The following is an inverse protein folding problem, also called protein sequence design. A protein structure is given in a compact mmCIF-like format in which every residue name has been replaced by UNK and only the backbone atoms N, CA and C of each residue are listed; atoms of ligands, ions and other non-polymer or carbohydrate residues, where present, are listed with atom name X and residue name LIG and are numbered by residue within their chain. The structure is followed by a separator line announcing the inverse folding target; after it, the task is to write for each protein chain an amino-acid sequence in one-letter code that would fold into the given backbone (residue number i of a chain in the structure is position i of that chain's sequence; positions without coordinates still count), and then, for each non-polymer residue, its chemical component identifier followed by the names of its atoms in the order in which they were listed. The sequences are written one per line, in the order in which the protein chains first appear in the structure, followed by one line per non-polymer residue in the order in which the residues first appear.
data_IF_801313059734
#
_entry.id   IF_801313059734
#
_cell.length_a   1.000
_cell.length_b   1.000
_cell.length_c   1.000
_cell.angle_alpha   90.00
_cell.angle_beta   90.00
_cell.angle_gamma   90.00
#
_symmetry.space_group_name_H-M   'P 1'
#
loop_
_entity.id
_entity.type
_entity.pdbx_description
1 polymer ?
#
# COMPACT_ATOMS: atom_id res chain seq x y z
N UNK A 1 23.19 -5.77 -28.56
CA UNK A 1 21.93 -6.12 -27.72
C UNK A 1 21.96 -4.65 -27.11
N UNK A 2 20.78 -3.92 -26.84
CA UNK A 2 20.83 -2.82 -25.80
C UNK A 2 21.13 -3.48 -24.31
N UNK A 3 21.06 -2.27 -23.70
CA UNK A 3 21.73 -3.05 -21.97
C UNK A 3 20.56 -3.02 -21.30
N UNK A 4 19.33 -2.91 -21.72
CA UNK A 4 18.16 -3.31 -20.83
C UNK A 4 17.69 -5.02 -21.38
N UNK A 5 18.04 -5.17 -22.73
CA UNK A 5 17.70 -6.64 -23.27
C UNK A 5 18.71 -7.14 -22.16
N UNK A 6 20.58 -6.78 -21.69
CA UNK A 6 21.36 -7.75 -21.27
C UNK A 6 21.02 -8.12 -19.86
N UNK A 7 20.05 -6.79 -19.58
CA UNK A 7 19.92 -6.86 -17.77
C UNK A 7 18.70 -7.41 -17.96
N UNK A 8 17.95 -7.44 -18.44
CA UNK A 8 16.52 -8.70 -18.63
C UNK A 8 16.85 -9.96 -18.88
N UNK A 9 18.03 -10.49 -19.30
CA UNK A 9 18.36 -11.65 -19.86
C UNK A 9 19.46 -12.19 -18.33
N UNK A 10 19.75 -11.45 -17.54
CA UNK A 10 20.58 -11.61 -15.97
C UNK A 10 19.59 -11.95 -15.70
N UNK A 11 18.25 -11.39 -15.29
CA UNK A 11 17.67 -11.45 -14.34
C UNK A 11 16.76 -12.52 -14.96
N UNK A 12 15.97 -12.72 -16.03
CA UNK A 12 16.01 -14.55 -16.42
C UNK A 12 16.69 -15.33 -15.98
N UNK A 13 17.74 -15.42 -15.57
CA UNK A 13 19.13 -16.54 -14.95
C UNK A 13 18.75 -16.70 -13.41
N UNK A 14 18.45 -15.98 -13.03
CA UNK A 14 17.93 -16.21 -11.62
C UNK A 14 16.33 -16.56 -10.89
N UNK A 15 16.15 -16.47 -12.52
CA UNK A 15 14.55 -17.04 -12.07
C UNK A 15 13.22 -16.34 -12.02
N UNK A 16 13.44 -14.90 -12.30
CA UNK A 16 11.90 -14.14 -12.13
C UNK A 16 11.01 -14.35 -12.90
N UNK A 17 9.77 -14.16 -12.60
CA UNK A 17 8.58 -14.50 -12.88
C UNK A 17 8.20 -13.64 -14.17
N UNK A 18 8.23 -11.96 -14.21
CA UNK A 18 8.26 -11.31 -14.75
C UNK A 18 8.67 -9.78 -14.65
N UNK A 19 9.46 -9.29 -15.30
CA UNK A 19 9.59 -7.79 -15.37
C UNK A 19 9.09 -6.70 -16.46
N UNK A 20 8.67 -5.84 -16.04
CA UNK A 20 8.36 -4.70 -17.06
C UNK A 20 9.44 -3.40 -16.52
N UNK A 21 9.70 -2.33 -17.86
CA UNK A 21 10.40 -1.12 -17.41
C UNK A 21 9.66 -0.58 -18.49
N UNK A 22 9.60 0.60 -18.05
CA UNK A 22 8.84 2.18 -18.54
C UNK A 22 9.79 3.39 -18.43
N UNK A 23 9.50 3.42 -19.33
CA UNK A 23 10.75 4.95 -19.44
C UNK A 23 10.00 5.86 -20.46
N UNK A 24 9.82 7.15 -20.11
CA UNK A 24 8.61 8.38 -20.84
C UNK A 24 7.46 7.61 -21.34
N UNK A 25 6.93 7.04 -19.89
CA UNK A 25 5.66 6.13 -20.91
C UNK A 25 5.60 5.11 -22.13
N UNK A 26 6.49 4.66 -22.02
CA UNK A 26 7.12 3.41 -23.24
C UNK A 26 7.52 2.61 -22.55
N UNK A 27 6.83 1.40 -23.27
CA UNK A 27 7.85 0.00 -22.48
C UNK A 27 9.10 -0.30 -23.64
N UNK A 28 10.00 0.25 -22.78
CA UNK A 28 11.23 0.09 -23.43
C UNK A 28 12.04 -1.70 -23.22
N UNK A 29 11.44 -2.42 -22.34
CA UNK A 29 11.68 -3.53 -21.74
C UNK A 29 10.71 -4.43 -21.28
N UNK A 30 10.29 -5.73 -21.96
CA UNK A 30 9.37 -6.96 -21.00
C UNK A 30 9.99 -8.08 -21.56
N UNK A 31 9.65 -8.87 -19.80
CA UNK A 31 9.77 -10.30 -19.94
C UNK A 31 8.24 -11.22 -19.02
N UNK A 32 7.53 -11.87 -19.59
CA UNK A 32 6.69 -12.57 -18.93
C UNK A 32 6.62 -14.05 -19.29
N UNK A 33 7.08 -14.97 -18.01
CA UNK A 33 7.08 -16.63 -18.08
C UNK A 33 5.66 -17.28 -18.72
N UNK A 34 5.79 -17.80 -20.12
CA UNK A 34 4.47 -17.89 -20.86
C UNK A 34 2.75 -18.44 -19.79
N UNK A 35 3.51 -19.03 -18.71
CA UNK A 35 2.42 -19.03 -17.96
C UNK A 35 2.13 -18.43 -16.45
N UNK A 36 2.96 -17.26 -16.38
CA UNK A 36 2.25 -15.92 -15.73
C UNK A 36 1.15 -15.49 -15.46
N UNK A 37 0.62 -15.46 -14.54
CA UNK A 37 -0.70 -15.23 -14.11
C UNK A 37 -0.95 -14.21 -13.01
N UNK A 38 -1.67 -13.45 -13.09
CA UNK A 38 -2.20 -13.03 -11.68
C UNK A 38 -1.47 -13.15 -10.84
N UNK A 39 -0.55 -12.88 -9.91
CA UNK A 39 -0.19 -13.63 -8.33
C UNK A 39 -0.33 -12.97 -7.00
N UNK A 40 0.09 -12.99 -6.18
CA UNK A 40 -0.66 -12.37 -4.76
C UNK A 40 0.39 -11.16 -5.09
N UNK A 41 0.35 -10.09 -5.02
CA UNK A 41 1.16 -8.97 -4.78
C UNK A 41 1.59 -8.54 -3.25
N UNK A 42 1.32 -9.32 -2.43
CA UNK A 42 1.23 -8.74 -0.69
C UNK A 42 1.18 -7.84 -0.34
N UNK A 43 2.38 -7.02 0.15
CA UNK A 43 2.45 -5.75 1.04
C UNK A 43 2.40 -4.70 -0.03
N UNK A 44 2.65 -4.99 -1.64
CA UNK A 44 2.12 -4.11 -2.68
C UNK A 44 0.63 -3.44 -2.26
N UNK A 45 -0.32 -4.25 -1.87
CA UNK A 45 -1.61 -4.05 -1.81
C UNK A 45 -1.44 -2.53 -0.99
N UNK A 46 -0.63 -2.38 0.11
CA UNK A 46 -0.80 -1.35 0.72
C UNK A 46 -0.44 -0.33 0.29
N UNK A 47 0.21 0.39 -1.05
CA UNK A 47 0.12 1.34 -1.86
C UNK A 47 -0.89 1.34 -2.87
N UNK A 48 -1.87 0.48 -3.01
CA UNK A 48 -3.36 0.51 -3.59
C UNK A 48 -3.94 1.35 -2.55
N UNK A 49 -3.61 0.37 -1.11
CA UNK A 49 -4.76 1.14 -0.29
C UNK A 49 -4.66 2.68 0.48
N UNK A 50 -2.89 3.23 -0.29
CA UNK A 50 -2.75 4.84 -0.09
C UNK A 50 -3.54 5.33 -0.92
N UNK A 51 -3.71 4.79 -2.29
CA UNK A 51 -4.20 5.63 -3.06
C UNK A 51 -5.78 5.65 -2.87
N UNK A 52 -6.62 4.58 -2.11
CA UNK A 52 -7.78 4.42 -1.78
C UNK A 52 -7.75 5.69 -0.76
N UNK A 53 -7.45 5.70 0.26
CA UNK A 53 -7.22 6.98 1.19
C UNK A 53 -6.93 8.60 0.76
N UNK A 54 -6.47 8.18 -0.74
CA UNK A 54 -5.96 9.47 -1.53
C UNK A 54 -7.20 10.31 -2.22
N UNK A 55 -7.98 8.94 -2.20
CA UNK A 55 -9.59 9.56 -2.86
C UNK A 55 -10.33 9.71 -1.93
N UNK A 56 -10.60 9.10 -0.78
CA UNK A 56 -11.34 8.76 0.31
C UNK A 56 -11.00 10.58 0.65
N UNK A 57 -9.88 11.45 1.17
CA UNK A 57 -9.53 12.39 1.50
C UNK A 57 -9.64 13.24 0.64
N UNK A 58 -10.23 13.07 -0.51
CA UNK A 58 -10.49 14.26 -1.48
C UNK A 58 -12.27 14.45 -1.69
N UNK A 59 -12.87 13.78 -1.53
CA UNK A 59 -14.50 12.76 -1.55
C UNK A 59 -14.49 13.79 0.10
N UNK A 60 -13.79 14.31 0.65
CA UNK A 60 -14.06 14.43 2.46
C UNK A 60 -14.47 13.45 3.20
N UNK A 61 -14.37 12.21 2.96
CA UNK A 61 -14.87 10.94 3.67
C UNK A 61 -14.06 11.11 4.95
N UNK A 62 -12.90 11.53 5.40
CA UNK A 62 -11.79 12.01 6.39
C UNK A 62 -10.87 12.48 5.85
N UNK A 63 -10.15 13.45 6.92
CA UNK A 63 -9.12 13.95 7.04
C UNK A 63 -7.73 13.40 7.82
N UNK A 64 -6.26 13.40 7.31
CA UNK A 64 -5.00 12.90 7.70
C UNK A 64 -4.96 12.97 9.17
N UNK A 65 -5.50 14.30 9.71
CA UNK A 65 -5.74 14.40 11.26
C UNK A 65 -6.80 14.26 12.21
N UNK A 66 -7.54 13.44 11.70
CA UNK A 66 -8.95 12.26 11.91
C UNK A 66 -8.47 11.47 12.58
N UNK A 67 -9.29 11.56 13.95
CA UNK A 67 -8.59 10.90 15.32
C UNK A 67 -9.61 9.42 14.55
N UNK A 68 -8.37 8.14 15.06
CA UNK A 68 -9.43 7.15 14.50
C UNK A 68 -9.99 6.42 15.33
N UNK A 69 -9.96 6.93 16.75
CA UNK A 69 -10.75 6.34 17.86
C UNK A 69 -12.45 7.02 17.75
N UNK A 70 -12.51 8.44 16.47
CA UNK A 70 -13.97 8.78 16.77
C UNK A 70 -14.45 8.26 15.07
N UNK A 71 -13.38 6.98 14.50
CA UNK A 71 -13.96 7.04 13.00
C UNK A 71 -15.00 5.30 13.37
N UNK A 72 -14.06 4.62 14.40
CA UNK A 72 -14.45 3.25 14.65
C UNK A 72 -15.27 3.45 16.00
N UNK A 73 -16.19 2.40 15.85
CA UNK A 73 -17.36 2.61 17.22
C UNK A 73 -16.92 1.38 18.52
N UNK A 74 -15.52 0.51 17.52
CA UNK A 74 -14.99 -0.39 19.01
C UNK A 74 -13.82 0.40 19.82
N UNK A 75 -13.63 1.66 19.29
CA UNK A 75 -12.62 2.37 19.86
C UNK A 75 -13.44 3.42 20.62
N UNK A 76 -15.01 3.81 20.56
CA UNK A 76 -15.40 4.55 21.64
C UNK A 76 -15.02 4.41 22.96
N UNK A 77 -15.22 3.36 23.58
CA UNK A 77 -14.64 2.89 25.10
C UNK A 77 -13.36 2.84 25.35
N UNK A 78 -12.26 2.96 24.67
CA UNK A 78 -10.91 3.07 25.05
C UNK A 78 -10.37 3.98 25.99
N UNK A 79 -9.77 3.68 26.89
CA UNK A 79 -9.32 5.14 27.64
C UNK A 79 -8.04 5.10 27.48
N UNK A 80 -7.42 4.81 26.56
CA UNK A 80 -5.84 4.69 26.27
C UNK A 80 -5.85 5.98 25.88
N UNK A 81 -4.90 7.08 26.55
CA UNK A 81 -4.29 7.76 26.00
C UNK A 81 -4.02 7.95 24.61
N UNK A 82 -2.85 7.26 24.59
CA UNK A 82 -2.06 6.92 23.09
C UNK A 82 -2.89 6.51 21.70
N UNK A 83 -4.42 5.62 22.24
CA UNK A 83 -5.04 5.71 21.17
C UNK A 83 -5.89 6.71 20.77
N UNK A 84 -6.32 7.58 21.86
CA UNK A 84 -6.78 8.84 21.70
C UNK A 84 -5.79 9.81 20.66
N UNK A 85 -4.60 9.64 21.01
CA UNK A 85 -3.64 10.75 19.74
C UNK A 85 -3.77 10.27 18.13
N UNK A 86 -4.30 8.90 18.17
CA UNK A 86 -4.40 8.14 16.87
C UNK A 86 -4.82 8.87 15.67
N UNK A 87 -3.99 9.15 14.69
CA UNK A 87 -4.25 10.15 13.41
C UNK A 87 -4.57 8.93 12.15
N UNK A 88 -5.04 8.96 11.37
CA UNK A 88 -5.20 8.12 10.04
C UNK A 88 -3.46 8.88 9.10
N UNK A 89 -2.99 9.73 9.60
CA UNK A 89 -1.57 9.51 9.33
C UNK A 89 -0.25 8.60 10.12
N UNK A 90 -1.12 7.90 11.17
CA UNK A 90 0.01 7.56 12.04
C UNK A 90 -0.58 6.41 11.13
N UNK A 91 -1.29 5.43 10.78
CA UNK A 91 -2.07 4.13 10.13
C UNK A 91 -0.99 4.43 9.00
N UNK A 92 -0.81 5.27 8.08
CA UNK A 92 -0.44 5.51 6.98
C UNK A 92 1.49 5.39 7.09
N UNK A 93 1.94 5.93 7.94
CA UNK A 93 3.03 6.15 8.09
C UNK A 93 3.84 4.81 8.68
N UNK A 94 3.18 3.86 9.40
CA UNK A 94 3.26 3.41 10.59
C UNK A 94 4.07 2.96 11.53
N UNK A 95 3.66 3.99 12.23
CA UNK A 95 4.01 4.89 13.17
C UNK A 95 2.76 4.79 14.52
N UNK A 96 1.85 3.87 14.16
CA UNK A 96 0.70 3.35 15.49
C UNK A 96 1.50 3.15 16.87
N UNK A 97 3.09 3.18 17.36
CA UNK A 97 3.15 3.10 18.35
C UNK A 97 2.76 1.19 19.04
N UNK A 98 2.51 0.68 18.15
CA UNK A 98 1.90 -0.72 18.96
C UNK A 98 3.05 -1.37 19.79
N UNK A 99 3.03 -1.87 20.76
CA UNK A 99 3.99 -3.07 21.52
C UNK A 99 4.51 -3.92 20.48
N UNK A 100 3.74 -4.15 19.88
CA UNK A 100 4.18 -5.65 18.86
C UNK A 100 3.62 -5.16 17.37
N UNK A 101 3.92 -5.94 16.45
CA UNK A 101 3.46 -5.64 14.95
C UNK A 101 2.46 -7.15 14.88
N UNK A 102 1.49 -6.52 14.66
CA UNK A 102 0.20 -7.48 14.30
C UNK A 102 -0.39 -7.60 13.12
N UNK A 103 -1.35 -8.84 12.37
CA UNK A 103 -1.61 -9.09 11.20
C UNK A 103 -0.52 -9.69 10.41
N UNK A 104 0.48 -9.95 10.88
CA UNK A 104 1.55 -10.12 10.06
C UNK A 104 1.38 -11.65 9.55
N UNK A 105 1.85 -11.97 8.18
CA UNK A 105 2.46 -13.10 8.13
C UNK A 105 1.75 -14.35 8.21
N UNK A 106 2.31 -15.10 9.01
CA UNK A 106 1.55 -16.56 9.51
C UNK A 106 1.09 -16.61 10.84
N UNK A 107 1.03 -15.53 11.44
CA UNK A 107 0.66 -15.56 12.97
C UNK A 107 -0.83 -15.26 12.52
N UNK A 108 -1.00 -14.32 11.53
CA UNK A 108 -2.27 -13.74 11.11
C UNK A 108 -3.12 -14.30 10.45
N UNK A 109 -2.70 -15.65 10.05
CA UNK A 109 -3.42 -16.79 9.17
C UNK A 109 -4.01 -17.61 10.49
N UNK A 110 -3.10 -17.59 11.60
CA UNK A 110 -3.45 -19.12 12.69
C UNK A 110 -3.94 -18.03 13.54
N UNK A 111 -4.47 -17.07 13.43
CA UNK A 111 -5.45 -15.98 14.60
C UNK A 111 -6.53 -16.67 14.31
N UNK A 112 -7.39 -16.71 15.96
CA UNK A 112 -8.80 -17.62 15.95
C UNK A 112 -9.69 -16.08 16.08
N UNK A 113 -8.96 -15.04 16.17
CA UNK A 113 -10.11 -13.91 16.05
C UNK A 113 -10.70 -13.34 15.33
N UNK A 114 -12.01 -13.48 15.17
CA UNK A 114 -13.08 -13.33 13.89
C UNK A 114 -12.84 -11.88 13.61
N UNK A 115 -13.11 -11.42 14.18
CA UNK A 115 -13.14 -9.73 14.22
C UNK A 115 -11.65 -9.21 14.60
N UNK A 116 -11.18 -8.83 13.84
CA UNK A 116 -10.01 -8.32 13.60
C UNK A 116 -9.60 -6.59 13.88
N UNK A 117 -10.92 -6.16 13.58
CA UNK A 117 -10.99 -4.88 14.32
C UNK A 117 -10.97 -4.37 15.49
N UNK A 118 -11.60 -5.42 15.89
CA UNK A 118 -11.90 -5.17 17.64
C UNK A 118 -10.42 -6.16 18.78
N UNK A 119 -10.07 -6.74 17.39
CA UNK A 119 -8.65 -7.52 17.80
C UNK A 119 -7.62 -6.10 17.70
N UNK A 120 -7.19 -5.50 16.89
CA UNK A 120 -6.51 -4.59 16.66
C UNK A 120 -6.69 -3.24 17.84
N UNK A 121 -8.00 -2.71 18.12
CA UNK A 121 -8.21 -2.08 19.06
C UNK A 121 -7.86 -2.64 20.58
N UNK A 122 -7.71 -3.80 20.94
CA UNK A 122 -7.38 -4.19 22.01
C UNK A 122 -6.19 -4.40 22.27
N UNK A 123 -5.17 -4.01 21.57
CA UNK A 123 -3.61 -3.90 21.57
C UNK A 123 -2.99 -3.44 21.89
N UNK A 124 -2.14 -3.22 23.05
CA UNK A 124 -1.51 -2.19 23.51
C UNK A 124 -0.46 -1.29 22.78
N UNK A 125 -0.92 0.17 22.90
CA UNK A 125 0.08 1.20 22.49
C UNK A 125 0.74 1.54 23.48
N UNK A 126 2.31 0.94 23.26
CA UNK A 126 3.71 1.58 24.12
C UNK A 126 4.11 2.92 23.77
N UNK A 127 4.11 3.25 22.60
CA UNK A 127 4.78 4.47 22.10
C UNK A 127 4.16 5.39 21.60
N UNK A 128 4.29 6.53 21.63
CA UNK A 128 3.50 7.99 21.69
C UNK A 128 3.21 7.82 19.99
N UNK A 129 1.69 8.00 19.33
CA UNK A 129 2.02 7.89 18.26
C UNK A 129 2.51 9.04 17.23
N UNK A 130 3.17 8.57 16.00
CA UNK A 130 4.21 9.57 15.15
C UNK A 130 5.46 9.91 15.18
N UNK A 131 5.89 8.62 16.55
CA UNK A 131 7.24 8.82 17.23
C UNK A 131 8.39 7.59 16.76
N UNK A 132 7.23 6.72 16.20
CA UNK A 132 8.30 5.35 16.16
C UNK A 132 7.93 4.56 14.60
N UNK A 133 8.56 4.28 14.25
CA UNK A 133 8.83 3.61 12.96
C UNK A 133 8.37 2.12 13.19
N UNK A 134 7.07 0.90 13.21
CA UNK A 134 7.13 -0.07 13.09
C UNK A 134 6.11 -0.53 11.92
N UNK A 135 6.95 -1.17 11.36
CA UNK A 135 6.02 -2.34 9.83
C UNK A 135 5.30 -3.15 10.13
N UNK A 136 3.65 -2.41 9.94
CA UNK A 136 2.79 -3.92 10.36
C UNK A 136 1.69 -3.51 9.73
N UNK A 137 0.56 -4.83 9.74
CA UNK A 137 -0.42 -4.80 8.78
C UNK A 137 -2.01 -3.93 9.42
N UNK A 138 -1.84 -3.96 10.71
CA UNK A 138 -3.26 -3.13 11.10
C UNK A 138 -3.64 -2.06 10.99
N UNK A 139 -2.51 -1.14 10.47
CA UNK A 139 -3.07 0.28 9.90
C UNK A 139 -3.70 0.21 8.60
N UNK A 140 -2.76 -0.18 7.57
CA UNK A 140 -3.20 -0.45 6.35
C UNK A 140 -4.73 -1.51 6.14
N UNK A 141 -5.12 -2.23 7.36
CA UNK A 141 -6.31 -3.07 7.13
C UNK A 141 -7.31 -2.06 8.26
N UNK A 142 -7.36 -1.20 9.06
CA UNK A 142 -7.87 -0.38 9.58
C UNK A 142 -8.88 0.50 8.26
N UNK A 143 -7.72 0.99 7.53
CA UNK A 143 -7.81 1.95 6.26
C UNK A 143 -8.57 1.89 5.57
N UNK A 144 -8.26 0.18 4.93
CA UNK A 144 -9.24 -0.34 3.97
C UNK A 144 -10.88 -0.52 4.59
N UNK A 145 -11.18 -1.08 6.10
CA UNK A 145 -11.86 -1.51 6.47
C UNK A 145 -12.79 0.04 6.80
N UNK A 146 -12.22 1.14 7.36
CA UNK A 146 -12.76 2.73 7.26
C UNK A 146 -13.77 3.24 6.10
N UNK A 147 -12.39 2.40 4.69
CA UNK A 147 -13.37 3.15 3.67
C UNK A 147 -14.75 2.05 3.52
N UNK A 148 -14.53 0.96 3.96
CA UNK A 148 -15.74 0.19 3.39
C UNK A 148 -16.90 0.62 3.92
N UNK A 149 -16.47 0.93 5.40
CA UNK A 149 -17.61 1.52 6.16
C UNK A 149 -18.09 2.64 6.11
N UNK A 150 -17.70 3.95 5.71
CA UNK A 150 -17.76 5.03 4.80
C UNK A 150 -18.71 4.61 3.65
N UNK A 151 -18.51 4.07 2.93
CA UNK A 151 -19.03 3.83 1.17
C UNK A 151 -19.48 2.59 0.99
N UNK A 152 -20.31 1.71 1.94
CA UNK A 152 -20.61 0.55 1.85
C UNK A 152 -19.96 -0.41 0.63
N UNK A 153 -18.57 0.20 0.40
CA UNK A 153 -17.90 -0.62 -0.70
C UNK A 153 -16.95 -1.06 0.07
N UNK A 154 -17.08 -2.33 -0.74
CA UNK A 154 -15.35 -2.66 -0.67
C UNK A 154 -13.88 -1.86 -1.40
N UNK A 155 -12.50 -2.49 -0.45
CA UNK A 155 -11.87 -1.54 -1.67
C UNK A 155 -11.75 -1.62 -2.57
N UNK A 156 -12.04 -3.51 -3.22
CA UNK A 156 -11.65 -3.08 -4.37
C UNK A 156 -12.80 -2.74 -5.22
N UNK A 157 -14.45 -2.94 -4.89
CA UNK A 157 -15.04 -1.94 -5.57
C UNK A 157 -15.31 -0.39 -5.61
N UNK A 158 -14.33 0.31 -4.57
CA UNK A 158 -14.32 1.45 -4.45
C UNK A 158 -13.30 2.03 -5.35
N UNK A 159 -12.20 1.35 -5.54
CA UNK A 159 -11.19 1.40 -6.13
C UNK A 159 -10.91 1.29 -7.69
N UNK A 160 -12.52 0.58 -8.22
CA UNK A 160 -12.33 0.04 -9.50
C UNK A 160 -13.23 1.41 -10.64
N UNK A 161 -14.16 2.34 -10.28
CA UNK A 161 -14.34 3.02 -10.90
C UNK A 161 -13.24 3.99 -10.90
N UNK A 162 -12.38 4.39 -9.47
CA UNK A 162 -11.23 5.56 -9.31
C UNK A 162 -10.08 4.81 -10.01
N UNK A 163 -9.86 4.15 -10.15
CA UNK A 163 -8.55 3.58 -10.31
C UNK A 163 -8.44 2.25 -11.82
N UNK A 164 -8.88 1.45 -11.10
CA UNK A 164 -8.55 -0.13 -12.16
C UNK A 164 -9.11 -0.04 -13.61
N UNK A 165 -10.99 0.74 -13.34
CA UNK A 165 -11.30 0.75 -15.18
C UNK A 165 -10.66 2.01 -15.57
N UNK A 166 -9.92 3.11 -14.80
CA UNK A 166 -8.89 4.34 -15.48
C UNK A 166 -8.12 3.73 -16.20
N UNK A 167 -7.53 2.42 -15.20
CA UNK A 167 -6.07 1.95 -15.80
C UNK A 167 -6.27 1.25 -16.84
N UNK A 168 -7.51 0.63 -17.29
CA UNK A 168 -7.59 -0.91 -17.96
C UNK A 168 -7.57 -1.72 -16.99
N UNK A 169 -7.41 -2.18 -16.05
CA UNK A 169 -7.33 -3.38 -15.28
C UNK A 169 -8.36 -4.21 -15.06
N UNK A 170 -8.56 -5.44 -15.61
CA UNK A 170 -9.53 -5.93 -15.67
C UNK A 170 -10.18 -6.17 -13.46
N UNK A 171 -11.26 -6.53 -13.34
CA UNK A 171 -11.88 -6.56 -11.93
C UNK A 171 -10.58 -7.82 -11.27
N UNK A 172 -10.19 -7.35 -10.24
CA UNK A 172 -8.89 -7.86 -9.40
C UNK A 172 -9.42 -9.18 -8.52
N UNK A 173 -9.07 -9.85 -7.92
CA UNK A 173 -9.32 -10.92 -6.32
C UNK A 173 -8.57 -10.31 -5.49
N UNK A 174 -8.67 -10.30 -4.29
CA UNK A 174 -8.35 -9.71 -2.84
C UNK A 174 -8.17 -10.69 -1.60
N UNK A 175 -7.38 -10.35 -0.84
CA UNK A 175 -7.52 -11.33 0.49
C UNK A 175 -8.93 -10.77 1.46
N UNK A 176 -9.36 -11.41 1.84
CA UNK A 176 -10.54 -10.68 3.32
C UNK A 176 -10.21 -11.71 4.42
N UNK A 177 -10.43 -10.44 5.50
CA UNK A 177 -10.71 -10.97 6.88
C UNK A 177 -11.61 -11.70 6.73
N UNK A 178 -11.98 -12.49 8.48
CA UNK A 178 -13.19 -13.30 8.50
C UNK A 178 -14.80 -12.64 8.34
N UNK A 179 -14.83 -11.43 8.66
CA UNK A 179 -15.76 -10.62 8.77
C UNK A 179 -16.05 -9.95 7.16
N UNK A 180 -15.41 -10.38 6.26
CA UNK A 180 -15.87 -10.08 4.81
C UNK A 180 -14.97 -8.29 4.01
N UNK A 181 -14.03 -7.96 5.00
CA UNK A 181 -13.73 -6.96 4.64
C UNK A 181 -12.16 -7.09 4.05
N UNK A 182 -11.89 -6.84 2.82
CA UNK A 182 -10.71 -6.74 1.99
C UNK A 182 -9.69 -6.51 3.05
N UNK A 183 -8.39 -7.04 2.99
CA UNK A 183 -7.04 -7.16 3.77
C UNK A 183 -6.23 -6.23 2.91
N UNK A 184 -6.62 -4.96 3.52
CA UNK A 184 -5.44 -3.98 2.71
C UNK A 184 -4.23 -3.82 2.90
N UNK A 185 -3.92 -4.68 3.67
CA UNK A 185 -2.72 -5.09 4.07
C UNK A 185 -1.56 -5.67 3.33
N UNK A 186 -2.40 -6.91 2.21
CA UNK A 186 -2.04 -7.72 1.35
C UNK A 186 -2.63 -8.24 0.62
N UNK A 187 -2.86 -9.19 -0.19
CA UNK A 187 -3.60 -10.23 -0.73
C UNK A 187 -4.15 -9.69 -2.29
N UNK A 188 -4.03 -8.87 -2.73
CA UNK A 188 -4.33 -8.20 -4.01
C UNK A 188 -3.84 -9.20 -4.91
N UNK A 189 -4.76 -9.95 -6.30
CA UNK A 189 -3.92 -10.75 -7.45
C UNK A 189 -3.85 -9.43 -8.66
N UNK A 190 -2.33 -9.06 -8.84
CA UNK A 190 -2.02 -8.75 -10.28
C UNK A 190 -1.28 -9.23 -10.78
N UNK A 191 -1.04 -8.72 -12.57
CA UNK A 191 0.31 -9.59 -12.82
C UNK A 191 0.96 -7.90 -13.41
N UNK A 192 2.63 -8.16 -13.35
CA UNK A 192 3.27 -7.34 -14.21
C UNK A 192 3.00 -5.83 -14.61
N UNK A 193 2.09 -6.14 -15.89
CA UNK A 193 1.80 -5.33 -16.62
C UNK A 193 0.48 -4.64 -15.78
N UNK A 194 -0.06 -4.59 -15.14
CA UNK A 194 -1.44 -3.93 -14.39
C UNK A 194 -0.57 -3.57 -13.23
N UNK A 195 0.47 -3.98 -12.73
CA UNK A 195 1.07 -3.33 -11.93
C UNK A 195 2.13 -2.21 -12.27
N UNK A 196 2.69 -2.10 -13.54
CA UNK A 196 3.20 -0.97 -14.25
C UNK A 196 2.63 -0.02 -14.59
N UNK A 197 1.42 -0.21 -14.83
CA UNK A 197 -0.01 0.84 -15.24
C UNK A 197 0.11 1.58 -14.08
N UNK A 198 -0.09 1.32 -12.76
CA UNK A 198 0.51 1.94 -11.37
C UNK A 198 1.12 2.47 -11.05
N UNK A 199 2.62 2.15 -11.35
CA UNK A 199 3.68 2.92 -11.32
C UNK A 199 3.91 3.67 -12.45
N UNK A 200 3.17 3.58 -13.51
CA UNK A 200 3.34 4.50 -14.57
C UNK A 200 2.51 6.08 -14.27
N UNK A 201 1.27 5.78 -13.53
CA UNK A 201 0.56 6.45 -12.86
C UNK A 201 1.21 7.42 -12.01
N UNK A 202 1.91 6.63 -10.76
CA UNK A 202 2.38 7.34 -9.99
C UNK A 202 3.81 8.76 -10.77
N UNK A 203 4.62 7.70 -11.94
CA UNK A 203 5.64 8.73 -12.60
C UNK A 203 4.48 10.00 -13.33
N UNK A 204 3.44 9.39 -13.44
CA UNK A 204 2.97 10.81 -14.27
C UNK A 204 2.19 11.46 -13.39
N UNK A 205 2.58 11.82 -12.16
CA UNK A 205 1.91 12.87 -11.27
C UNK A 205 0.62 12.79 -11.18
N UNK A 206 -0.07 11.47 -11.34
CA UNK A 206 -1.53 10.77 -11.11
C UNK A 206 -2.13 11.55 -12.10
N UNK A 207 -1.52 11.51 -13.51
CA UNK A 207 -2.30 11.73 -14.58
C UNK A 207 -2.12 10.65 -15.44
N UNK A 208 -3.32 9.91 -15.94
CA UNK A 208 -3.12 9.05 -17.78
C UNK A 208 -4.14 9.61 -18.43
N UNK A 209 -3.77 9.44 -19.59
CA UNK A 209 -4.51 9.36 -20.99
C UNK A 209 -4.70 10.98 -21.07
N UNK A 210 -4.51 11.52 -20.08
CA UNK A 210 -4.50 13.08 -20.40
C UNK A 210 -5.46 13.74 -19.02
N UNK A 211 -6.70 12.93 -18.58
CA UNK A 211 -6.87 13.14 -17.00
C UNK A 211 -6.24 12.74 -16.19
N UNK A 212 -6.49 13.56 -14.64
CA UNK A 212 -5.90 14.13 -13.77
C UNK A 212 -6.84 12.48 -12.67
N UNK A 213 -6.08 11.00 -12.41
CA UNK A 213 -6.79 10.44 -11.88
C UNK A 213 -6.75 10.57 -10.04
N UNK A 214 -5.15 10.33 -10.10
CA UNK A 214 -5.45 10.94 -8.50
C UNK A 214 -4.29 12.09 -8.47
N UNK A 215 -5.08 12.77 -7.29
CA UNK A 215 -4.11 14.36 -7.22
C UNK A 215 -2.40 14.37 -7.19
N UNK A 216 -2.52 15.07 -8.01
CA UNK A 216 -0.75 15.68 -7.76
C UNK A 216 -0.03 15.77 -6.52
N UNK A 217 -0.78 16.65 -5.52
CA UNK A 217 -0.48 16.79 -4.26
C UNK A 217 -0.54 15.23 -3.38
N UNK A 218 -1.79 14.44 -3.61
CA UNK A 218 -1.73 13.16 -2.97
C UNK A 218 -0.49 12.26 -3.16
N UNK A 219 0.03 12.20 -4.68
CA UNK A 219 1.39 11.49 -5.27
C UNK A 219 2.14 11.66 -4.55
N UNK A 220 2.46 13.73 -4.28
CA UNK A 220 3.67 14.26 -4.07
C UNK A 220 3.87 13.39 -2.44
N UNK A 221 2.51 14.30 -1.44
CA UNK A 221 2.49 13.34 -0.11
C UNK A 221 2.48 11.79 0.12
N UNK A 222 2.26 11.02 -0.78
CA UNK A 222 2.02 9.71 -0.46
C UNK A 222 3.96 9.08 -0.46
N UNK A 223 4.02 9.67 -1.46
CA UNK A 223 5.81 8.98 -1.49
C UNK A 223 6.93 9.62 -1.26
N UNK A 224 6.94 10.81 -0.47
CA UNK A 224 8.07 11.70 0.11
C UNK A 224 8.20 11.36 1.34
N UNK A 225 9.24 11.45 1.51
CA UNK A 225 9.70 10.86 3.27
C UNK A 225 8.96 11.43 4.30
N UNK A 226 8.36 10.87 4.86
CA UNK A 226 7.39 11.44 5.96
C UNK A 226 7.66 10.70 7.05
N UNK A 227 8.51 9.87 7.35
CA UNK A 227 9.17 9.16 8.59
C UNK A 227 10.65 8.32 8.20
N UNK A 228 11.41 8.59 9.31
CA UNK A 228 12.64 7.59 9.07
C UNK A 228 12.28 5.99 9.69
N UNK A 229 12.77 4.93 8.69
CA UNK A 229 12.62 4.00 9.12
C UNK A 229 13.48 3.04 9.67
N UNK A 230 14.81 3.49 10.26
CA UNK A 230 15.70 2.81 10.71
C UNK A 230 16.84 2.15 9.57
N UNK A 231 17.43 1.47 10.22
CA UNK A 231 18.03 0.01 9.21
C UNK A 231 16.73 -0.83 9.01
N UNK A 232 16.44 -0.99 7.60
CA UNK A 232 15.97 -1.30 6.62
C UNK A 232 16.77 -2.32 6.04
N UNK A 233 16.68 -3.80 5.62
CA UNK A 233 17.86 -4.56 4.72
C UNK A 233 17.89 -4.42 3.37
N UNK A 234 17.93 -3.11 3.57
CA UNK A 234 18.01 -2.63 1.80
C UNK A 234 18.56 -1.42 2.08
N UNK A 235 19.95 -1.52 1.83
CA UNK A 235 20.61 0.23 1.90
C UNK A 235 20.08 1.20 0.29
N UNK A 236 19.18 1.10 -0.06
CA UNK A 236 18.76 2.28 -0.68
C UNK A 236 17.38 2.91 -0.12
N UNK A 237 16.68 1.81 0.71
CA UNK A 237 15.27 3.08 1.62
C UNK A 237 16.22 3.48 2.53
N UNK A 238 15.68 5.09 2.51
CA UNK A 238 16.15 5.78 3.35
C UNK A 238 14.86 6.58 4.36
N UNK A 239 13.58 6.13 4.03
CA UNK A 239 12.30 6.23 4.96
C UNK A 239 10.88 5.55 4.42
N UNK A 240 10.11 6.33 4.67
CA UNK A 240 8.64 5.49 4.48
C UNK A 240 7.49 6.74 4.32
N UNK A 241 7.21 6.77 3.19
CA UNK A 241 5.87 7.49 2.78
C UNK A 241 4.59 7.36 3.54
N UNK A 242 3.03 7.32 2.89
CA UNK A 242 2.11 6.79 2.80
C UNK A 242 1.61 5.65 2.64
N UNK A 243 2.16 4.69 2.73
CA UNK A 243 2.46 3.47 2.58
C UNK A 243 3.27 2.89 0.91
N UNK A 244 4.65 3.40 1.25
CA UNK A 244 5.48 3.53 0.35
C UNK A 244 6.56 3.74 0.64
N UNK A 245 7.77 2.90 0.40
CA UNK A 245 9.13 2.87 0.91
C UNK A 245 9.86 4.22 -0.05
N UNK A 246 10.50 4.77 0.83
CA UNK A 246 11.32 6.31 -0.05
C UNK A 246 13.18 5.65 0.28
N UNK A 247 13.12 5.90 -1.46
CA UNK A 247 14.73 5.38 -1.54
C UNK A 247 15.30 6.89 -1.16
N UNK A 248 16.95 6.60 -1.98
CA UNK A 248 17.60 7.87 -2.10
C UNK A 248 17.42 8.49 -3.61
N UNK A 249 17.71 9.53 -3.60
CA UNK A 249 17.71 10.25 -4.91
C UNK A 249 16.12 10.25 -4.95
N UNK A 250 15.23 10.64 -3.94
CA UNK A 250 13.79 10.86 -4.82
C UNK A 250 12.92 9.96 -5.09
N UNK A 251 13.56 8.47 -5.42
CA UNK A 251 13.14 7.66 -5.48
C UNK A 251 12.15 6.75 -4.61
N UNK A 252 11.38 6.08 -5.03
CA UNK A 252 10.51 5.27 -4.59
C UNK A 252 9.62 3.97 -4.92
N UNK A 253 9.50 2.79 -3.73
CA UNK A 253 8.95 1.60 -4.19
C UNK A 253 7.41 1.48 -2.96
N UNK A 254 7.16 0.03 -3.64
CA UNK A 254 5.68 -0.49 -3.27
C UNK A 254 6.75 -1.64 -3.27
N UNK A 255 6.77 -2.90 -1.93
CA UNK A 255 7.26 -4.05 -2.56
C UNK A 255 6.52 -5.09 -1.70
N UNK A 256 6.40 -6.35 -2.08
CA UNK A 256 6.20 -7.61 -1.33
C UNK A 256 6.75 -8.47 -0.85
N UNK A 257 6.36 -9.55 0.11
CA UNK A 257 7.24 -10.07 0.82
C UNK A 257 8.54 -11.11 -0.02
N UNK A 258 8.07 -11.31 -1.15
CA UNK A 258 8.64 -12.48 -2.36
C UNK A 258 9.54 -12.37 -3.21
N UNK A 259 9.74 -10.96 -3.11
CA UNK A 259 10.29 -10.26 -4.38
C UNK A 259 9.33 -9.45 -5.47
N UNK A 260 7.99 -9.34 -5.56
CA UNK A 260 7.38 -7.97 -5.80
C UNK A 260 7.78 -6.87 -5.52
N UNK A 261 7.88 -6.24 -6.64
CA UNK A 261 8.70 -4.60 -6.49
C UNK A 261 7.70 -3.82 -7.47
N UNK A 262 7.19 -2.84 -7.32
CA UNK A 262 7.20 -1.47 -8.66
C UNK A 262 8.30 -0.38 -8.18
N UNK A 263 9.18 0.48 -8.60
CA UNK A 263 9.84 1.11 -8.64
C UNK A 263 9.69 1.98 -9.20
N UNK A 264 9.80 3.56 -8.40
CA UNK A 264 9.61 4.52 -9.62
C UNK A 264 11.25 5.45 -8.99
N UNK A 265 11.35 5.79 -10.85
CA UNK A 265 12.69 6.66 -10.12
C UNK A 265 12.09 7.79 -10.59
N UNK A 266 12.86 9.30 -9.97
CA UNK A 266 12.62 10.10 -10.74
C UNK A 266 13.67 10.53 -11.70
N UNK A 267 13.82 11.14 -12.71
CA UNK A 267 14.69 11.22 -13.36
C UNK A 267 15.81 12.46 -12.99
#
# INVERSE_FOLDING_TARGET
MSEIHTYIETLKKIGINGIQIIQDGQEIGCFMKKEYKRQNQYSITKSFTSAAVGFAIEEGLFELNSKVCQLFDEAIKIEDPYWNMMEIRHLLTMTMGLETPILMGDSRKTLKESDWVSYVFRQKVTEKPGTVFQYNNAGPYLLGVLIQRKTEKNLIEYLTPRLFDKLEIKPLEAEFCPKGYVFGAGGLQMNVRELGKFGQLYLQRGKWKGEQILSEKWIEESTKKQVECGDYNNSQVDGYGYLFWHLKGDAYMANGKYGQYCIVLSD
#
